data_IF_042732102552
#
_entry.id   IF_042732102552
#
_cell.length_a   1.000
_cell.length_b   1.000
_cell.length_c   1.000
_cell.angle_alpha   90.00
_cell.angle_beta   90.00
_cell.angle_gamma   90.00
#
_symmetry.space_group_name_H-M   'P 1'
#
loop_
_entity.id
_entity.type
_entity.pdbx_description
1 polymer ?
#
# COMPACT_ATOMS: atom_id res chain seq x y z
N UNK A 1 -19.69 -8.69 6.74
CA UNK A 1 -20.76 -9.25 6.50
C UNK A 1 -22.43 -8.08 6.43
N UNK A 2 -22.20 -6.72 6.92
CA UNK A 2 -22.94 -5.58 6.08
C UNK A 2 -22.95 -5.71 5.25
N UNK A 3 -21.94 -5.76 4.27
CA UNK A 3 -22.09 -5.42 2.30
C UNK A 3 -23.06 -7.01 1.73
N UNK A 4 -21.90 -7.83 2.15
CA UNK A 4 -22.87 -9.10 1.87
C UNK A 4 -24.12 -9.68 2.11
N UNK A 5 -24.61 -8.89 3.42
CA UNK A 5 -26.33 -9.17 3.81
C UNK A 5 -27.28 -8.49 2.87
N UNK A 6 -26.37 -7.45 1.82
CA UNK A 6 -27.43 -6.58 0.65
C UNK A 6 -26.92 -7.10 -0.62
N UNK A 7 -26.23 -7.82 -0.76
CA UNK A 7 -25.59 -8.77 -1.77
C UNK A 7 -24.41 -7.73 -2.33
N UNK A 8 -23.58 -6.87 -2.10
CA UNK A 8 -22.83 -6.35 -2.14
C UNK A 8 -21.27 -7.27 -1.85
N UNK A 9 -20.08 -6.84 -2.98
CA UNK A 9 -18.75 -7.72 -3.10
C UNK A 9 -17.93 -6.42 -2.15
N UNK A 10 -17.66 -6.80 -1.34
CA UNK A 10 -16.18 -6.23 -0.62
C UNK A 10 -14.91 -6.72 -1.58
N UNK A 11 -14.43 -5.15 -1.58
CA UNK A 11 -12.78 -5.26 -2.71
C UNK A 11 -12.13 -4.49 -1.31
N UNK A 12 -11.06 -5.30 -1.20
CA UNK A 12 -10.00 -4.47 -0.51
C UNK A 12 -8.99 -3.93 -1.12
N UNK A 13 -8.72 -3.05 -0.68
CA UNK A 13 -6.98 -2.56 -1.18
C UNK A 13 -6.13 -2.53 0.46
N UNK A 14 -4.58 -3.15 0.15
CA UNK A 14 -4.54 -3.55 1.17
C UNK A 14 -2.64 -3.06 0.60
N UNK A 15 -2.04 -2.86 2.15
CA UNK A 15 -0.35 -3.14 1.98
C UNK A 15 -0.16 -4.42 2.08
N UNK A 16 0.56 -5.17 1.30
CA UNK A 16 1.12 -6.36 1.18
C UNK A 16 2.15 -7.24 2.39
N UNK A 17 2.92 -5.84 2.73
CA UNK A 17 3.70 -5.99 4.15
C UNK A 17 3.15 -5.67 5.51
N UNK A 18 1.37 -5.19 5.08
CA UNK A 18 0.96 -5.76 6.40
C UNK A 18 0.57 -7.39 7.02
N UNK A 19 0.69 -8.62 5.92
CA UNK A 19 0.15 -9.48 5.95
C UNK A 19 1.31 -10.26 6.80
N UNK A 20 2.37 -9.42 7.02
CA UNK A 20 3.24 -9.88 8.30
C UNK A 20 2.97 -9.97 9.96
N UNK A 21 1.94 -9.20 9.90
CA UNK A 21 1.16 -9.04 11.17
C UNK A 21 -0.20 -9.35 11.38
N UNK A 22 -1.28 -9.09 10.43
CA UNK A 22 -2.50 -8.88 9.83
C UNK A 22 -3.15 -9.81 9.30
N UNK A 23 -4.05 -10.25 9.56
CA UNK A 23 -4.56 -11.35 8.86
C UNK A 23 -5.21 -11.09 7.63
N UNK A 24 -4.94 -12.09 6.51
CA UNK A 24 -5.44 -12.14 4.89
C UNK A 24 -6.29 -11.85 4.74
N UNK A 25 -6.76 -10.84 3.58
CA UNK A 25 -7.89 -10.15 3.19
C UNK A 25 -9.26 -11.55 3.27
N UNK A 26 -9.20 -12.53 2.50
CA UNK A 26 -9.14 -13.66 2.44
C UNK A 26 -10.02 -14.42 3.92
N UNK A 27 -9.19 -14.71 4.52
CA UNK A 27 -9.87 -15.23 5.91
C UNK A 27 -10.55 -13.73 6.70
N UNK A 28 -10.88 -12.71 6.17
CA UNK A 28 -11.71 -11.43 6.62
C UNK A 28 -13.09 -11.33 5.96
N UNK A 29 -12.92 -12.04 4.79
CA UNK A 29 -14.17 -12.85 4.13
C UNK A 29 -14.15 -11.21 2.67
N UNK A 30 -13.44 -10.68 2.65
CA UNK A 30 -13.06 -10.21 1.34
C UNK A 30 -13.56 -11.00 0.27
N UNK A 31 -14.14 -10.28 -0.81
CA UNK A 31 -14.00 -11.20 -2.18
C UNK A 31 -12.82 -11.00 -3.16
N UNK A 32 -12.29 -10.01 -3.29
CA UNK A 32 -11.08 -9.25 -4.22
C UNK A 32 -10.65 -8.47 -3.00
N UNK A 33 -9.00 -8.88 -3.51
CA UNK A 33 -8.08 -8.21 -2.68
C UNK A 33 -7.20 -7.67 -3.84
N UNK A 34 -6.60 -6.41 -3.62
CA UNK A 34 -5.73 -5.83 -4.51
C UNK A 34 -4.91 -5.65 -4.22
N UNK A 35 -3.65 -5.21 -4.38
CA UNK A 35 -2.30 -4.47 -4.33
C UNK A 35 -1.53 -4.05 -4.63
N UNK A 36 -0.32 -3.14 -4.50
CA UNK A 36 0.32 -2.69 -4.91
C UNK A 36 1.83 -2.97 -3.94
N UNK A 37 2.56 -4.09 -5.46
CA UNK A 37 3.85 -4.94 -4.64
C UNK A 37 4.95 -4.28 -4.77
N UNK A 38 5.28 -3.46 -4.69
CA UNK A 38 6.63 -2.41 -4.41
C UNK A 38 7.33 -2.85 -3.62
N UNK A 39 6.64 -2.84 -2.74
CA UNK A 39 7.26 -2.89 -1.24
C UNK A 39 7.90 -4.19 -0.93
N UNK A 40 7.90 -4.93 -1.93
CA UNK A 40 8.32 -6.46 -1.99
C UNK A 40 9.61 -6.87 -2.81
N UNK A 41 10.45 -5.37 -2.36
CA UNK A 41 11.56 -5.91 -2.77
C UNK A 41 11.76 -4.61 -3.90
N UNK A 42 11.11 -4.26 -4.55
CA UNK A 42 11.55 -2.52 -5.41
C UNK A 42 11.58 -1.38 -4.75
N UNK A 43 13.10 -0.85 -5.14
CA UNK A 43 12.55 0.37 -4.53
C UNK A 43 12.08 1.67 -5.13
N UNK A 44 11.92 3.37 -4.83
CA UNK A 44 10.91 3.77 -5.50
C UNK A 44 11.17 3.95 -6.42
N UNK A 45 10.71 4.07 -7.77
CA UNK A 45 10.85 4.02 -9.16
C UNK A 45 10.10 5.82 -9.77
N UNK A 46 9.41 6.41 -8.98
CA UNK A 46 8.89 7.92 -9.13
C UNK A 46 8.11 7.62 -10.06
N UNK A 47 7.07 6.99 -10.44
CA UNK A 47 6.17 7.04 -11.34
C UNK A 47 6.62 5.57 -12.20
N UNK A 48 8.06 4.89 -12.28
CA UNK A 48 8.06 3.94 -12.78
C UNK A 48 7.14 2.62 -12.59
N UNK A 49 7.36 1.56 -13.55
CA UNK A 49 6.12 0.42 -13.35
C UNK A 49 6.46 -0.21 -12.15
N UNK A 50 5.43 -0.98 -11.25
CA UNK A 50 5.14 -1.81 -10.09
C UNK A 50 5.02 -2.80 -10.25
N UNK A 51 4.41 -3.52 -9.15
CA UNK A 51 3.82 -4.57 -9.29
C UNK A 51 2.97 -4.73 -8.56
N UNK A 52 1.47 -4.66 -10.03
CA UNK A 52 0.03 -5.10 -9.47
C UNK A 52 -0.16 -6.53 -8.87
N UNK A 53 -1.08 -6.56 -7.88
CA UNK A 53 -1.15 -7.90 -6.84
C UNK A 53 -2.93 -8.14 -6.55
N UNK A 54 -3.59 -9.23 -7.55
CA UNK A 54 -4.83 -9.55 -7.17
C UNK A 54 -5.20 -10.60 -6.89
N UNK A 55 -6.77 -10.73 -5.91
CA UNK A 55 -6.81 -12.02 -5.65
C UNK A 55 -7.83 -11.89 -5.44
N UNK A 56 -8.86 -13.22 -5.59
CA UNK A 56 -10.69 -13.29 -5.95
C UNK A 56 -10.59 -14.87 -5.11
N UNK A 57 -11.69 -14.40 -4.59
CA UNK A 57 -12.60 -15.72 -4.06
C UNK A 57 -12.86 -16.65 -5.80
N UNK A 58 -12.74 -18.28 -5.63
CA UNK A 58 -12.79 -18.83 -6.61
C UNK A 58 -13.91 -18.27 -7.95
N UNK A 59 -14.94 -18.38 -7.41
CA UNK A 59 -16.18 -17.81 -8.05
C UNK A 59 -15.61 -16.95 -9.07
N UNK A 60 -14.83 -15.93 -8.65
CA UNK A 60 -14.83 -14.80 -9.72
C UNK A 60 -13.12 -15.45 -10.73
N UNK A 61 -12.49 -16.02 -10.11
CA UNK A 61 -10.94 -16.30 -11.57
C UNK A 61 -11.32 -16.40 -12.79
N UNK A 62 -12.79 -17.12 -12.97
CA UNK A 62 -12.89 -16.52 -14.64
C UNK A 62 -13.12 -15.29 -14.82
N UNK A 63 -13.07 -14.16 -14.10
CA UNK A 63 -13.24 -12.31 -14.44
C UNK A 63 -12.13 -12.49 -14.43
N UNK A 64 -10.79 -12.89 -13.38
CA UNK A 64 -9.88 -12.41 -13.32
C UNK A 64 -9.51 -11.19 -14.54
N UNK A 65 -8.69 -10.60 -14.71
CA UNK A 65 -8.03 -9.69 -15.83
C UNK A 65 -6.70 -10.78 -16.34
N UNK A 66 -5.86 -10.35 -16.94
CA UNK A 66 -4.54 -11.10 -17.33
C UNK A 66 -4.62 -12.55 -17.62
N UNK A 67 -3.57 -13.13 -16.95
CA UNK A 67 -2.87 -14.78 -17.80
C UNK A 67 -2.79 -15.04 -16.38
N UNK A 68 -3.39 -16.25 -16.42
CA UNK A 68 -3.24 -17.15 -14.88
C UNK A 68 -1.99 -18.61 -15.76
N UNK A 69 -1.02 -18.94 -15.03
CA UNK A 69 -0.23 -19.69 -14.74
C UNK A 69 -0.67 -20.83 -13.80
N UNK A 70 -0.99 -22.44 -14.68
CA UNK A 70 -1.62 -23.39 -14.01
C UNK A 70 -0.70 -24.29 -13.89
N UNK A 71 -0.31 -25.58 -13.16
CA UNK A 71 0.46 -26.27 -12.58
C UNK A 71 -0.49 -27.73 -13.06
N UNK A 72 0.26 -28.65 -13.59
CA UNK A 72 -0.04 -29.57 -14.45
C UNK A 72 1.06 -30.41 -14.50
N UNK A 73 1.00 -31.50 -14.98
CA UNK A 73 2.16 -32.55 -15.37
C UNK A 73 1.87 -32.92 -16.75
N UNK A 74 3.36 -32.96 -17.25
CA UNK A 74 3.62 -33.29 -18.83
C UNK A 74 3.38 -35.18 -18.89
N UNK A 75 3.28 -35.25 -20.37
CA UNK A 75 2.83 -36.87 -20.67
C UNK A 75 3.90 -37.73 -19.82
N UNK A 76 5.06 -37.24 -19.49
CA UNK A 76 6.17 -38.36 -18.45
C UNK A 76 5.91 -38.34 -16.91
N UNK A 77 4.37 -37.28 -16.42
CA UNK A 77 4.21 -37.46 -15.15
C UNK A 77 4.89 -36.42 -14.36
N UNK A 78 5.86 -35.32 -15.20
CA UNK A 78 7.07 -34.67 -14.19
C UNK A 78 6.25 -33.18 -14.31
N UNK A 79 6.22 -32.44 -13.35
CA UNK A 79 5.63 -31.02 -13.43
C UNK A 79 6.17 -29.96 -14.18
N UNK A 80 5.09 -29.24 -14.67
CA UNK A 80 5.23 -28.40 -15.63
C UNK A 80 3.88 -27.24 -15.51
N UNK A 81 3.98 -26.41 -16.06
CA UNK A 81 3.35 -25.00 -15.96
C UNK A 81 2.74 -24.75 -17.41
N UNK A 82 1.30 -24.50 -17.56
CA UNK A 82 0.61 -23.95 -18.43
C UNK A 82 -0.45 -22.73 -18.61
N UNK A 83 -0.48 -21.86 -19.38
CA UNK A 83 -0.97 -20.73 -19.53
C UNK A 83 -2.48 -21.10 -19.41
N UNK A 84 -3.11 -20.81 -18.66
CA UNK A 84 -5.18 -21.06 -18.58
C UNK A 84 -5.99 -20.11 -18.76
N UNK A 85 -6.77 -20.51 -19.21
CA UNK A 85 -7.76 -19.19 -19.23
C UNK A 85 -7.80 -18.25 -20.63
N UNK A 86 -6.55 -18.57 -21.09
CA UNK A 86 -6.45 -17.84 -22.77
C UNK A 86 -7.79 -17.58 -23.67
N UNK A 87 -8.72 -18.06 -24.03
CA UNK A 87 -10.24 -17.90 -24.22
C UNK A 87 -10.53 -16.08 -24.41
N UNK A 88 -10.54 -16.05 -23.19
CA UNK A 88 -11.20 -14.62 -22.32
C UNK A 88 -9.76 -13.62 -23.01
N UNK A 89 -8.62 -13.66 -23.31
CA UNK A 89 -7.54 -13.07 -23.99
C UNK A 89 -8.06 -11.76 -25.07
N UNK A 90 -7.48 -10.86 -25.46
CA UNK A 90 -7.91 -9.84 -26.62
C UNK A 90 -7.17 -10.03 -27.74
N UNK A 91 -6.42 -11.48 -27.88
CA UNK A 91 -5.22 -11.78 -28.83
C UNK A 91 -6.28 -13.25 -29.41
N UNK A 92 -7.46 -13.81 -28.72
CA UNK A 92 -8.18 -14.26 -29.18
C UNK A 92 -9.71 -14.15 -29.42
N UNK A 93 -10.30 -13.26 -28.40
CA UNK A 93 -11.29 -12.54 -28.42
C UNK A 93 -11.55 -11.43 -29.19
N UNK A 94 -10.49 -10.85 -29.12
CA UNK A 94 -10.75 -9.03 -30.09
C UNK A 94 -11.41 -7.89 -29.09
N UNK A 95 -12.64 -7.46 -29.80
CA UNK A 95 -13.14 -6.29 -28.70
C UNK A 95 -14.39 -7.25 -28.12
N UNK A 96 -14.66 -8.97 -27.67
CA UNK A 96 -15.50 -9.51 -26.87
C UNK A 96 -14.34 -9.90 -25.81
N UNK A 97 -13.36 -9.20 -25.89
CA UNK A 97 -12.11 -9.73 -24.86
C UNK A 97 -12.53 -9.17 -23.26
N UNK A 98 -12.58 -9.72 -21.91
CA UNK A 98 -12.90 -9.44 -20.79
C UNK A 98 -12.16 -8.37 -20.24
N UNK A 99 -10.81 -8.08 -20.49
CA UNK A 99 -9.91 -7.27 -19.98
C UNK A 99 -8.61 -7.20 -21.58
N UNK A 100 -8.59 -5.87 -21.81
CA UNK A 100 -7.18 -5.16 -22.74
C UNK A 100 -6.04 -4.92 -22.01
N UNK A 101 -5.54 -6.06 -20.86
CA UNK A 101 -4.28 -5.71 -20.15
C UNK A 101 -3.26 -6.12 -20.75
N UNK A 102 -2.28 -5.33 -20.24
CA UNK A 102 -1.06 -5.59 -20.97
C UNK A 102 -0.45 -6.45 -19.74
N UNK A 103 -0.40 -7.67 -19.75
CA UNK A 103 0.34 -8.05 -18.62
C UNK A 103 2.01 -8.59 -18.59
N UNK A 104 2.59 -7.48 -18.14
CA UNK A 104 4.27 -7.53 -18.46
C UNK A 104 5.44 -7.12 -17.31
N UNK A 105 4.56 -8.01 -16.22
CA UNK A 105 5.52 -7.41 -14.40
C UNK A 105 6.37 -8.85 -14.15
N UNK A 106 6.58 -9.60 -15.27
CA UNK A 106 7.24 -10.86 -14.68
C UNK A 106 8.70 -10.39 -14.23
N UNK A 107 9.66 -9.57 -14.40
CA UNK A 107 10.67 -9.15 -13.50
C UNK A 107 9.81 -8.74 -12.58
N UNK A 108 9.38 -8.03 -12.74
CA UNK A 108 8.71 -7.71 -10.98
C UNK A 108 8.18 -8.56 -9.66
N UNK A 109 7.64 -9.34 -10.40
CA UNK A 109 7.09 -10.26 -10.17
C UNK A 109 8.20 -11.51 -9.48
N UNK A 110 9.22 -11.88 -10.36
CA UNK A 110 10.53 -12.66 -9.94
C UNK A 110 11.41 -11.98 -8.73
N UNK A 111 11.48 -10.35 -8.53
CA UNK A 111 11.98 -9.92 -7.43
C UNK A 111 11.29 -10.11 -6.49
N UNK A 112 9.62 -9.72 -6.39
CA UNK A 112 8.99 -10.03 -5.41
C UNK A 112 9.16 -11.18 -4.57
N UNK A 113 9.64 -12.03 -5.58
CA UNK A 113 9.61 -13.92 -5.54
C UNK A 113 10.66 -14.02 -4.65
N UNK A 114 12.37 -13.33 -5.03
CA UNK A 114 13.34 -13.35 -4.63
C UNK A 114 13.54 -12.28 -3.15
N UNK A 115 12.82 -11.69 -2.95
CA UNK A 115 12.34 -10.78 -1.83
C UNK A 115 11.81 -11.38 -0.40
N UNK A 116 10.62 -12.19 -0.83
CA UNK A 116 9.86 -13.20 -0.10
C UNK A 116 10.71 -14.55 0.60
N UNK A 117 11.50 -14.67 -0.35
CA UNK A 117 12.32 -16.02 0.10
C UNK A 117 13.53 -15.59 0.42
N UNK A 118 14.37 -14.73 0.36
CA UNK A 118 15.23 -14.31 1.55
C UNK A 118 14.47 -13.42 2.58
N UNK A 119 13.34 -13.05 3.09
CA UNK A 119 13.00 -12.44 4.06
C UNK A 119 12.90 -13.42 4.57
N UNK A 120 11.63 -14.39 4.20
CA UNK A 120 11.35 -15.87 5.06
C UNK A 120 9.97 -14.95 5.83
N UNK A 121 9.47 -15.94 6.52
CA UNK A 121 7.87 -15.32 7.09
C UNK A 121 8.79 -14.30 8.51
N UNK A 122 9.75 -14.81 8.93
CA UNK A 122 10.25 -14.56 10.31
C UNK A 122 10.36 -12.67 9.97
N UNK A 123 11.33 -12.53 8.83
CA UNK A 123 11.61 -11.40 8.20
C UNK A 123 10.66 -10.62 7.68
N UNK A 124 9.79 -11.05 7.26
CA UNK A 124 8.24 -10.41 6.96
C UNK A 124 7.44 -9.66 8.32
N UNK A 125 7.26 -10.65 9.00
CA UNK A 125 7.38 -10.13 10.29
C UNK A 125 7.74 -9.38 10.90
N UNK A 126 9.01 -9.08 11.21
CA UNK A 126 10.28 -8.32 11.42
C UNK A 126 9.53 -6.64 10.56
N UNK A 127 9.75 -6.72 9.52
CA UNK A 127 9.37 -5.56 9.02
C UNK A 127 8.13 -4.96 8.91
N UNK A 128 7.34 -5.74 8.86
CA UNK A 128 5.76 -5.36 9.62
C UNK A 128 5.36 -4.51 10.86
N UNK A 129 6.33 -5.18 11.66
CA UNK A 129 6.22 -4.87 13.23
C UNK A 129 7.05 -3.60 13.32
N UNK A 130 8.27 -3.37 12.36
CA UNK A 130 8.73 -1.95 12.81
C UNK A 130 8.26 -0.90 11.92
N UNK A 131 7.40 -1.46 10.69
CA UNK A 131 6.68 -0.29 10.28
C UNK A 131 5.71 -0.18 10.86
N UNK A 132 4.66 -0.38 11.74
CA UNK A 132 3.96 -0.12 12.56
C UNK A 132 4.35 0.28 14.06
N UNK A 133 5.67 -0.15 14.33
CA UNK A 133 6.05 0.93 15.79
C UNK A 133 6.49 2.43 15.65
N UNK A 134 7.04 2.17 14.55
CA UNK A 134 7.76 3.17 13.97
C UNK A 134 6.47 4.68 13.52
N UNK A 135 5.38 4.31 12.73
CA UNK A 135 4.28 4.80 12.73
C UNK A 135 3.48 5.27 13.96
N UNK A 136 3.63 4.40 15.04
CA UNK A 136 2.59 4.76 16.10
C UNK A 136 3.62 5.39 17.28
N UNK A 137 4.96 5.58 16.92
CA UNK A 137 6.03 6.48 17.41
C UNK A 137 5.41 7.72 17.01
N UNK A 138 5.62 8.34 15.77
CA UNK A 138 5.43 9.07 15.05
C UNK A 138 4.19 9.73 15.19
N UNK A 139 2.94 9.03 15.40
CA UNK A 139 1.73 9.20 15.33
C UNK A 139 2.18 9.90 17.28
N UNK A 140 2.49 9.15 17.47
CA UNK A 140 2.16 9.67 19.13
C UNK A 140 3.38 10.82 19.55
N UNK A 141 4.37 11.41 18.60
CA UNK A 141 5.02 12.45 19.06
C UNK A 141 4.15 13.45 18.41
N UNK A 142 3.38 13.69 17.30
CA UNK A 142 2.84 14.51 16.65
C UNK A 142 1.65 14.82 17.45
N UNK A 143 1.07 13.92 18.16
CA UNK A 143 0.01 14.39 19.07
C UNK A 143 0.49 15.04 20.73
N UNK A 144 2.10 15.08 20.98
CA UNK A 144 2.43 16.06 21.75
C UNK A 144 2.65 17.86 21.71
N UNK A 145 2.01 18.07 20.52
CA UNK A 145 2.19 19.77 19.20
C UNK A 145 0.82 20.12 19.31
N UNK A 146 0.73 21.04 20.19
CA UNK A 146 -0.61 21.64 20.16
C UNK A 146 -1.21 21.55 18.98
N UNK A 147 -0.29 22.30 18.09
CA UNK A 147 -0.97 22.52 16.72
C UNK A 147 -1.42 21.58 15.63
N UNK A 148 -1.24 20.05 15.84
CA UNK A 148 -1.67 19.24 15.40
C UNK A 148 -2.74 17.92 16.03
N UNK A 149 -3.53 17.21 15.34
CA UNK A 149 -3.91 16.02 16.18
C UNK A 149 -4.25 14.93 14.96
N UNK A 150 -4.86 14.01 15.59
CA UNK A 150 -4.78 12.69 14.66
C UNK A 150 -6.19 12.62 14.00
N UNK A 151 -6.28 12.96 12.83
CA UNK A 151 -7.64 13.31 11.92
C UNK A 151 -9.10 12.12 11.81
N UNK A 152 -7.78 10.79 11.71
CA UNK A 152 -8.96 9.68 11.73
C UNK A 152 -8.23 8.79 13.13
N UNK A 153 -8.86 8.82 13.87
CA UNK A 153 -8.96 8.12 15.59
C UNK A 153 -8.59 6.92 15.05
N UNK A 154 -8.20 5.92 14.19
CA UNK A 154 -8.76 4.51 13.73
C UNK A 154 -7.13 3.78 14.24
N UNK A 155 -6.96 2.27 14.12
CA UNK A 155 -6.25 1.72 14.15
C UNK A 155 -5.81 2.03 12.68
N UNK A 156 -4.18 2.18 12.52
CA UNK A 156 -3.40 2.31 11.17
C UNK A 156 -2.33 1.22 11.32
N UNK A 157 -1.79 1.06 10.40
CA UNK A 157 -0.87 0.19 9.55
C UNK A 157 0.60 1.29 9.59
N UNK A 158 0.94 1.83 8.84
CA UNK A 158 2.33 2.74 8.46
C UNK A 158 1.95 4.59 8.01
N UNK A 159 0.48 4.23 7.75
CA UNK A 159 0.08 5.74 7.35
C UNK A 159 -0.85 5.96 8.32
N UNK A 160 -1.00 7.49 8.41
CA UNK A 160 -2.08 8.33 9.66
C UNK A 160 -2.06 9.78 8.60
N UNK A 161 -3.11 10.41 9.02
CA UNK A 161 -3.57 11.11 8.44
C UNK A 161 -3.18 12.43 9.97
N UNK A 162 -2.82 13.20 9.96
CA UNK A 162 -2.67 14.68 10.21
C UNK A 162 -3.32 15.92 10.10
N UNK A 163 -3.99 16.42 11.04
CA UNK A 163 -4.85 17.63 10.84
C UNK A 163 -4.11 18.73 11.71
N UNK A 164 -3.74 19.70 10.60
CA UNK A 164 -3.07 21.19 11.06
C UNK A 164 -4.31 22.04 11.26
N UNK A 165 -4.34 22.67 12.86
CA UNK A 165 -5.06 23.41 13.47
C UNK A 165 -5.41 24.83 12.91
N UNK A 166 -4.04 24.91 12.61
CA UNK A 166 -3.86 26.54 11.87
C UNK A 166 -4.21 26.43 10.36
N UNK A 167 -4.72 25.52 9.43
CA UNK A 167 -4.60 25.07 8.08
C UNK A 167 -4.31 26.05 7.12
N UNK A 168 -2.83 25.51 7.46
CA UNK A 168 -1.41 25.87 6.80
C UNK A 168 -0.56 24.66 6.17
N UNK A 169 -1.23 23.91 5.70
CA UNK A 169 -0.66 22.75 5.14
C UNK A 169 0.91 22.76 3.98
N UNK A 170 -0.03 23.69 3.00
CA UNK A 170 0.94 23.98 2.09
C UNK A 170 2.37 24.64 2.13
N UNK A 171 2.16 25.56 2.88
CA UNK A 171 3.24 26.27 3.30
C UNK A 171 4.10 25.52 4.80
N UNK A 172 3.70 25.03 5.17
CA UNK A 172 4.14 24.26 6.10
C UNK A 172 4.81 22.77 5.35
N UNK A 173 4.26 22.04 4.76
CA UNK A 173 4.83 20.95 3.70
C UNK A 173 5.80 21.42 2.96
N UNK A 174 5.97 23.25 2.54
CA UNK A 174 6.70 23.94 1.73
C UNK A 174 7.99 24.09 2.57
N UNK A 175 7.35 24.50 3.80
CA UNK A 175 9.06 24.75 5.06
C UNK A 175 9.67 23.18 5.08
N UNK A 176 8.97 22.46 5.25
CA UNK A 176 9.57 21.15 5.42
C UNK A 176 10.43 20.51 4.29
N UNK A 177 10.05 20.47 3.19
CA UNK A 177 10.78 20.13 1.33
C UNK A 177 12.01 21.53 1.77
N UNK A 178 12.09 22.20 2.08
CA UNK A 178 13.02 23.74 1.91
C UNK A 178 13.93 23.35 2.88
N UNK A 179 13.43 22.37 3.66
CA UNK A 179 14.96 21.69 4.69
C UNK A 179 15.05 20.67 4.34
N UNK A 180 14.74 19.79 3.09
CA UNK A 180 15.16 18.39 2.68
C UNK A 180 14.11 17.45 3.22
N UNK A 181 13.08 17.86 3.97
CA UNK A 181 12.24 16.45 4.09
C UNK A 181 11.01 16.42 3.36
N UNK A 182 10.30 15.40 3.23
CA UNK A 182 9.46 15.31 2.81
C UNK A 182 7.73 14.54 3.26
N UNK A 183 7.81 16.00 4.07
CA UNK A 183 6.78 15.48 5.55
C UNK A 183 5.57 14.37 5.33
N UNK A 184 5.05 14.67 4.26
CA UNK A 184 3.70 14.22 3.51
C UNK A 184 2.83 14.52 2.63
N UNK A 185 1.69 14.09 2.35
CA UNK A 185 1.24 14.53 1.54
C UNK A 185 0.06 15.32 2.02
N UNK A 186 -0.51 16.56 1.00
CA UNK A 186 -1.67 17.33 1.13
C UNK A 186 -2.69 16.61 0.69
N UNK A 187 -4.03 16.35 1.52
CA UNK A 187 -5.06 15.83 1.27
C UNK A 187 -6.01 16.56 0.36
N UNK A 188 -6.00 17.66 0.63
CA UNK A 188 -7.00 18.80 -0.28
C UNK A 188 -6.65 19.01 -1.91
N UNK A 189 -5.94 18.51 -1.90
CA UNK A 189 -5.51 18.56 -3.71
C UNK A 189 -6.69 17.27 -4.18
N UNK A 190 -7.35 16.40 -3.38
CA UNK A 190 -8.08 15.28 -4.25
C UNK A 190 -9.45 15.45 -3.25
N UNK A 191 -9.83 16.10 -1.61
CA UNK A 191 -10.43 15.97 -1.02
C UNK A 191 -10.76 17.46 -0.16
N UNK A 192 -11.52 18.37 -0.99
CA UNK A 192 -11.75 19.78 -0.07
C UNK A 192 -11.96 20.16 1.29
N UNK A 193 -12.86 19.17 1.71
CA UNK A 193 -12.85 18.68 2.90
C UNK A 193 -11.82 18.40 3.85
N UNK A 194 -10.66 18.26 3.39
CA UNK A 194 -9.21 17.93 4.43
C UNK A 194 -8.41 18.80 3.90
N UNK A 195 -8.27 19.78 3.31
CA UNK A 195 -8.16 20.99 3.03
C UNK A 195 -6.52 21.30 4.16
N UNK A 196 -7.01 21.18 5.30
CA UNK A 196 -6.22 21.13 6.78
C UNK A 196 -5.61 19.40 7.38
N UNK A 197 -5.31 18.74 6.04
CA UNK A 197 -4.68 17.82 6.49
C UNK A 197 -3.57 17.06 5.69
N UNK A 198 -2.60 16.48 6.17
CA UNK A 198 -2.30 15.60 5.04
C UNK A 198 -1.53 14.18 5.89
N UNK A 199 -1.21 13.26 5.17
CA UNK A 199 -0.79 12.00 5.05
C UNK A 199 0.82 11.59 5.32
N UNK A 200 1.14 11.01 6.08
CA UNK A 200 2.21 10.78 6.69
C UNK A 200 2.24 9.34 6.72
N UNK A 201 3.45 9.23 5.67
CA UNK A 201 3.83 7.84 6.10
C UNK A 201 4.94 7.13 6.37
N UNK A 202 5.20 6.02 7.61
CA UNK A 202 6.24 5.74 8.06
C UNK A 202 7.01 4.44 7.76
N UNK A 203 7.80 4.41 7.47
CA UNK A 203 8.27 2.69 7.32
C UNK A 203 9.15 2.10 8.14
N UNK A 204 9.94 1.00 8.19
CA UNK A 204 10.49 -0.02 8.37
C UNK A 204 11.93 1.08 8.50
N UNK A 205 12.42 1.10 7.46
CA UNK A 205 14.06 2.45 6.64
C UNK A 205 13.78 3.38 7.55
N UNK A 206 12.36 4.10 8.05
CA UNK A 206 13.12 5.88 9.05
C UNK A 206 13.77 5.05 10.25
N UNK A 207 14.73 5.64 10.64
CA UNK A 207 15.36 5.83 11.44
C UNK A 207 14.59 6.75 13.18
N UNK A 208 14.99 6.30 13.98
CA UNK A 208 13.80 6.96 14.90
C UNK A 208 14.61 8.68 15.19
N UNK A 209 15.69 9.08 15.07
CA UNK A 209 16.59 10.38 14.32
C UNK A 209 15.81 11.38 13.56
N UNK A 210 15.26 10.30 12.21
CA UNK A 210 14.53 11.22 11.50
C UNK A 210 13.21 11.14 11.60
N UNK A 211 12.76 10.53 12.32
CA UNK A 211 11.28 10.86 12.69
C UNK A 211 11.47 11.76 13.75
N UNK A 212 11.90 12.17 15.08
CA UNK A 212 12.12 13.19 15.74
C UNK A 212 12.60 14.59 15.44
N UNK A 213 13.21 14.33 13.74
CA UNK A 213 13.94 15.26 13.07
C UNK A 213 12.07 16.16 12.34
N UNK A 214 11.69 14.93 12.08
CA UNK A 214 10.34 15.55 11.11
C UNK A 214 9.55 16.56 12.01
N UNK A 215 9.02 15.57 13.41
CA UNK A 215 8.34 16.58 15.01
C UNK A 215 8.89 17.51 15.00
N UNK A 216 10.42 17.50 15.23
CA UNK A 216 10.98 19.28 15.32
C UNK A 216 10.42 20.49 14.46
N UNK A 217 10.95 19.75 13.17
CA UNK A 217 10.70 20.34 12.03
C UNK A 217 9.48 21.22 11.98
N UNK A 218 7.73 20.45 11.91
CA UNK A 218 6.67 20.80 12.04
C UNK A 218 6.26 21.74 13.25
N UNK A 219 6.42 21.26 14.48
CA UNK A 219 6.50 21.76 15.26
C UNK A 219 7.17 23.08 15.52
N UNK A 220 8.16 23.48 14.78
CA UNK A 220 8.84 24.85 14.44
C UNK A 220 8.30 26.02 13.50
N UNK A 221 7.82 25.34 12.47
CA UNK A 221 6.82 26.33 11.39
C UNK A 221 5.84 26.71 12.24
N UNK A 222 5.89 28.17 12.41
CA UNK A 222 4.90 28.77 12.54
C UNK A 222 5.24 29.78 14.00
N UNK A 223 6.11 29.03 14.75
CA UNK A 223 7.02 29.46 15.86
C UNK A 223 7.41 30.95 16.21
N UNK A 224 7.93 31.49 15.25
CA UNK A 224 9.07 32.78 15.05
C UNK A 224 7.94 33.84 14.96
N UNK A 225 6.65 34.32 15.14
CA UNK A 225 6.05 35.61 15.49
C UNK A 225 5.99 35.85 16.71
N UNK A 226 6.56 35.93 17.90
CA UNK A 226 6.30 36.53 19.30
C UNK A 226 7.62 37.26 19.67
#
# INVERSE_FOLDING_TARGET
>A
DAAHQVGALVVCCFDPTSLGLLKRPGDLGVDIAVAEGHTLGTPMLYGGPYLGIMTCREEFVRRLPGRIAGQTVDRSGRRCWVLTLQTREQHIRREKATSNICTNQGLFALRAAVYLSLMGPAGMKQVATLCQQKAAYAAAQMDTLDRFELAIEKPFFKEFVVRDKQNDVPSLLKYCRDKNVLAGVPLGQWYSEWDDCFLISVTEKRTKEEIDQLVSLLGSHGGGQS
#
